data_IF_207784470435
#
_entry.id   IF_207784470435
#
_cell.length_a   1.000
_cell.length_b   1.000
_cell.length_c   1.000
_cell.angle_alpha   90.00
_cell.angle_beta   90.00
_cell.angle_gamma   90.00
#
_symmetry.space_group_name_H-M   'P 1'
#
loop_
_entity.id
_entity.type
_entity.pdbx_description
1 polymer ?
#
# COMPACT_ATOMS: atom_id res chain seq x y z
N UNK A 1 -6.52 -24.30 -10.80
CA UNK A 1 -7.20 -23.91 -10.14
C UNK A 1 -6.46 -22.36 -9.27
N UNK A 2 -7.55 -21.51 -8.97
CA UNK A 2 -6.65 -20.35 -8.20
C UNK A 2 -6.75 -20.69 -6.72
N UNK A 3 -5.96 -20.36 -5.99
CA UNK A 3 -6.14 -20.09 -4.48
C UNK A 3 -5.86 -18.86 -4.10
N UNK A 4 -6.43 -18.71 -3.20
CA UNK A 4 -6.54 -17.59 -2.32
C UNK A 4 -6.20 -17.94 -1.09
N UNK A 5 -5.73 -17.04 -0.15
CA UNK A 5 -5.18 -17.02 1.07
C UNK A 5 -5.59 -15.33 1.69
N UNK A 6 -6.65 -15.32 2.86
CA UNK A 6 -6.85 -13.97 3.32
C UNK A 6 -5.93 -14.19 4.74
N UNK A 7 -5.16 -12.68 4.73
CA UNK A 7 -4.48 -12.28 5.72
C UNK A 7 -4.85 -11.57 6.38
N UNK A 8 -4.48 -10.80 7.23
CA UNK A 8 -4.37 -9.10 8.10
C UNK A 8 -2.57 -8.96 7.43
N UNK A 9 -2.81 -7.38 7.47
CA UNK A 9 -1.21 -6.93 6.85
C UNK A 9 -0.28 -7.39 7.57
N UNK A 10 -0.04 -7.41 8.85
CA UNK A 10 1.07 -8.28 9.63
C UNK A 10 1.50 -9.72 9.22
N UNK A 11 0.23 -10.53 9.38
CA UNK A 11 0.73 -11.80 8.88
C UNK A 11 1.15 -12.12 7.02
N UNK A 12 0.64 -11.26 6.38
CA UNK A 12 0.57 -11.10 4.96
C UNK A 12 2.35 -10.79 4.80
N UNK A 13 2.75 -9.51 5.61
CA UNK A 13 4.22 -9.38 5.63
C UNK A 13 5.46 -10.00 6.38
N UNK A 14 4.88 -11.10 7.37
CA UNK A 14 5.55 -12.03 8.07
C UNK A 14 5.59 -13.53 6.62
N UNK A 15 4.35 -14.02 6.37
CA UNK A 15 4.63 -14.51 5.08
C UNK A 15 5.31 -14.49 3.68
N UNK A 16 5.23 -13.23 3.67
CA UNK A 16 5.94 -12.67 2.43
C UNK A 16 7.42 -13.18 2.43
N UNK A 17 7.68 -12.53 3.86
CA UNK A 17 9.24 -12.87 4.03
C UNK A 17 9.90 -14.33 4.33
N UNK A 18 8.99 -14.93 4.73
CA UNK A 18 9.93 -16.15 5.69
C UNK A 18 8.89 -17.38 5.02
N UNK A 19 8.00 -17.26 3.66
CA UNK A 19 7.34 -18.71 3.23
C UNK A 19 7.49 -17.96 1.35
N UNK A 20 8.61 -17.31 1.20
CA UNK A 20 8.54 -16.46 -0.31
C UNK A 20 7.95 -17.72 -1.22
N UNK A 21 8.72 -19.19 -1.31
CA UNK A 21 7.85 -20.36 -2.03
C UNK A 21 6.87 -20.67 -1.74
N UNK A 22 5.94 -19.79 -0.77
CA UNK A 22 3.80 -20.48 -0.41
C UNK A 22 3.37 -19.70 -1.37
N UNK A 23 3.71 -18.68 -2.29
CA UNK A 23 2.76 -17.76 -3.19
C UNK A 23 3.48 -17.43 -4.49
N UNK A 24 2.40 -17.27 -5.13
CA UNK A 24 2.97 -16.58 -6.78
C UNK A 24 2.99 -15.09 -6.50
N UNK A 25 1.82 -14.23 -5.83
CA UNK A 25 1.37 -13.30 -5.78
C UNK A 25 1.05 -13.00 -4.21
N UNK A 26 1.93 -11.95 -3.59
CA UNK A 26 1.96 -10.94 -2.44
C UNK A 26 1.02 -9.83 -2.50
N UNK A 27 -0.67 -9.60 -2.26
CA UNK A 27 -1.31 -8.96 -2.07
C UNK A 27 -1.03 -7.72 -0.95
N UNK A 28 0.33 -6.77 -0.74
CA UNK A 28 0.64 -6.11 0.45
C UNK A 28 0.44 -4.81 0.06
N UNK A 29 0.88 -3.87 1.08
CA UNK A 29 0.59 -2.18 0.98
C UNK A 29 1.76 -1.90 0.97
N UNK A 30 1.99 -0.76 0.24
CA UNK A 30 3.22 -0.10 -0.01
C UNK A 30 4.32 0.01 0.89
N UNK A 31 3.87 0.00 2.45
CA UNK A 31 4.73 0.85 3.15
C UNK A 31 5.27 -0.76 3.90
N UNK A 32 4.43 -1.66 3.44
CA UNK A 32 5.02 -3.43 4.25
C UNK A 32 5.97 -3.41 2.51
N UNK A 33 5.86 -3.46 1.64
CA UNK A 33 6.63 -3.09 0.16
C UNK A 33 8.07 -2.69 0.80
N UNK A 34 8.32 -1.80 1.45
CA UNK A 34 9.36 -0.85 1.96
C UNK A 34 10.40 -1.91 2.78
N UNK A 35 9.73 -2.77 3.45
CA UNK A 35 10.27 -3.72 4.27
C UNK A 35 10.53 -5.20 3.96
N UNK A 36 9.72 -5.71 3.21
CA UNK A 36 9.62 -6.69 2.26
C UNK A 36 11.00 -6.68 1.31
N UNK A 37 10.71 -5.95 -0.06
CA UNK A 37 11.15 -5.93 -1.09
C UNK A 37 12.99 -5.91 -0.82
N UNK A 38 13.84 -5.02 0.13
CA UNK A 38 15.19 -5.48 0.80
C UNK A 38 15.44 -6.79 0.93
N UNK A 39 14.59 -7.58 1.37
CA UNK A 39 14.89 -9.05 1.72
C UNK A 39 15.68 -9.57 0.45
N UNK A 40 14.68 -9.76 -0.71
CA UNK A 40 14.81 -9.89 -1.81
C UNK A 40 13.74 -11.07 -2.39
N UNK A 41 13.09 -11.15 -1.40
CA UNK A 41 11.82 -12.57 -1.47
C UNK A 41 10.79 -12.20 -2.65
N UNK A 42 10.91 -10.46 -3.18
CA UNK A 42 9.94 -9.99 -4.33
C UNK A 42 10.60 -9.59 -5.49
N UNK A 43 10.16 -10.27 -6.57
CA UNK A 43 11.09 -9.72 -7.79
C UNK A 43 10.49 -8.66 -8.40
N UNK A 44 11.22 -7.91 -9.06
CA UNK A 44 10.41 -6.37 -9.92
C UNK A 44 9.60 -6.72 -11.22
N UNK A 45 8.87 -5.95 -12.00
CA UNK A 45 7.85 -6.69 -12.81
C UNK A 45 8.74 -5.62 -14.14
N UNK A 46 8.94 -6.02 -14.83
CA UNK A 46 9.49 -5.21 -16.74
C UNK A 46 8.19 -4.22 -16.64
N UNK A 47 8.14 -3.43 -16.84
CA UNK A 47 6.78 -2.79 -16.87
C UNK A 47 6.56 -2.44 -18.44
N UNK A 48 7.37 -2.92 -19.27
CA UNK A 48 6.83 -3.04 -20.42
C UNK A 48 6.10 -4.39 -21.11
N UNK A 49 5.97 -4.98 -20.59
CA UNK A 49 5.11 -6.36 -19.87
C UNK A 49 3.90 -6.06 -19.06
N UNK A 50 3.54 -5.52 -18.69
CA UNK A 50 2.04 -3.94 -18.32
C UNK A 50 1.57 -4.06 -19.13
N UNK A 51 0.62 -4.06 -19.13
CA UNK A 51 -0.40 -4.17 -20.73
C UNK A 51 -1.29 -2.36 -20.42
N UNK A 52 -1.29 -2.52 -18.97
CA UNK A 52 -2.03 -1.37 -18.65
C UNK A 52 -1.31 -0.16 -17.65
N UNK A 53 0.14 -0.23 -17.91
CA UNK A 53 0.86 0.41 -16.75
C UNK A 53 0.68 1.97 -16.87
N UNK A 54 0.28 2.91 -18.65
CA UNK A 54 0.01 3.66 -17.88
C UNK A 54 -1.33 4.34 -18.34
N UNK A 55 -2.51 3.46 -18.26
CA UNK A 55 -3.57 3.49 -17.40
C UNK A 55 -3.95 3.55 -15.75
N UNK A 56 -2.31 3.34 -15.03
CA UNK A 56 -2.12 3.80 -13.83
C UNK A 56 -2.10 5.18 -13.72
N UNK A 57 -2.89 5.43 -11.84
CA UNK A 57 -2.76 6.70 -11.79
C UNK A 57 -1.28 7.58 -11.56
N UNK A 58 -1.74 8.89 -11.88
CA UNK A 58 -0.21 9.32 -11.66
C UNK A 58 0.70 9.54 -10.26
N UNK A 59 -0.32 8.90 -9.00
CA UNK A 59 0.07 8.79 -7.54
C UNK A 59 1.49 7.77 -7.27
N UNK A 60 0.72 6.53 -8.11
CA UNK A 60 2.11 5.48 -8.10
C UNK A 60 3.34 6.04 -8.84
N UNK A 61 3.16 6.44 -9.75
CA UNK A 61 4.48 6.98 -10.82
C UNK A 61 5.36 8.07 -10.45
N UNK A 62 4.87 8.86 -9.83
CA UNK A 62 5.43 10.54 -9.34
C UNK A 62 4.78 11.26 -8.13
N UNK A 63 4.04 9.92 -7.06
CA UNK A 63 3.65 10.47 -5.70
C UNK A 63 2.63 11.73 -5.95
N UNK A 64 1.70 12.16 -7.45
CA UNK A 64 1.03 13.47 -7.48
C UNK A 64 -0.02 13.13 -7.83
N UNK A 65 -0.79 13.38 -7.56
CA UNK A 65 -2.65 13.18 -7.63
C UNK A 65 -3.13 14.00 -9.10
N UNK A 66 -2.42 15.11 -9.01
CA UNK A 66 -2.62 16.28 -9.76
C UNK A 66 -1.34 17.00 -9.83
N UNK A 67 -0.86 17.47 -10.86
CA UNK A 67 0.27 18.12 -11.80
C UNK A 67 0.87 19.46 -10.69
N UNK A 68 0.00 19.75 -9.77
CA UNK A 68 0.47 20.69 -8.84
C UNK A 68 -0.03 20.11 -7.59
N UNK A 69 0.22 18.83 -7.40
CA UNK A 69 -0.31 18.11 -5.90
C UNK A 69 1.03 17.69 -5.46
N UNK A 70 0.91 18.45 -3.67
CA UNK A 70 2.43 18.12 -3.28
C UNK A 70 2.17 16.71 -2.45
N UNK A 71 3.87 16.36 -2.90
CA UNK A 71 3.72 15.23 -2.20
C UNK A 71 3.47 14.70 -0.34
N UNK A 72 2.23 13.67 -0.13
CA UNK A 72 1.95 13.74 0.63
C UNK A 72 2.94 13.36 1.70
N UNK A 73 2.96 13.67 3.12
CA UNK A 73 3.74 12.98 4.06
C UNK A 73 3.48 11.16 4.59
N UNK A 74 4.57 10.42 4.97
CA UNK A 74 4.52 9.17 4.65
C UNK A 74 4.95 8.62 3.83
N UNK A 75 4.84 6.64 3.55
CA UNK A 75 5.54 6.18 2.31
C UNK A 75 4.41 6.59 1.12
N UNK A 76 5.17 7.28 0.51
CA UNK A 76 4.73 8.07 -0.93
C UNK A 76 4.59 6.30 -1.58
N UNK A 77 3.80 5.67 -2.60
CA UNK A 77 4.58 5.09 -3.25
C UNK A 77 5.23 4.67 -3.97
N UNK A 78 5.33 5.97 -4.69
CA UNK A 78 6.26 6.39 -5.99
C UNK A 78 8.01 6.37 -5.30
N UNK A 79 7.88 6.53 -3.87
CA UNK A 79 9.31 6.40 -3.26
C UNK A 79 9.95 4.83 -3.22
N UNK A 80 8.91 3.69 -3.50
CA UNK A 80 9.24 2.49 -3.10
C UNK A 80 8.63 1.66 -4.34
N UNK A 81 8.23 2.70 -5.85
CA UNK A 81 7.31 1.93 -7.06
C UNK A 81 8.68 1.51 -7.60
N UNK A 82 10.13 1.54 -7.84
CA UNK A 82 10.68 1.10 -8.64
C UNK A 82 11.80 0.80 -8.20
N UNK A 83 12.77 0.06 -8.88
CA UNK A 83 14.45 -0.12 -7.83
C UNK A 83 15.05 -0.13 -9.83
N UNK A 84 16.41 -0.47 -9.42
CA UNK A 84 17.14 0.60 -10.16
C UNK A 84 17.67 -0.61 -11.36
N UNK A 85 17.28 -1.68 -11.31
CA UNK A 85 17.65 -3.05 -11.82
C UNK A 85 16.93 -4.26 -11.62
N UNK A 86 17.14 -5.18 -13.14
CA UNK A 86 15.74 -6.02 -12.57
C UNK A 86 16.41 -7.34 -11.28
N UNK A 87 17.60 -7.05 -10.83
CA UNK A 87 18.39 -7.90 -9.79
C UNK A 87 18.65 -7.05 -8.63
N UNK A 88 17.96 -5.47 -8.72
CA UNK A 88 18.52 -4.86 -7.27
C UNK A 88 17.38 -4.82 -6.25
N UNK A 89 17.79 -4.98 -5.51
CA UNK A 89 16.90 -4.60 -3.63
C UNK A 89 16.96 -3.40 -3.42
N UNK A 90 17.63 -2.47 -4.44
CA UNK A 90 17.50 -0.70 -4.15
C UNK A 90 16.87 0.09 -4.15
N UNK A 91 15.62 0.91 -3.64
CA UNK A 91 14.26 1.36 -4.61
C UNK A 91 15.26 2.45 -5.29
N UNK A 92 14.29 3.02 -6.63
CA UNK A 92 15.24 3.92 -7.53
C UNK A 92 14.59 5.25 -6.77
N UNK A 93 15.17 6.54 -6.86
CA UNK A 93 14.83 7.63 -6.64
C UNK A 93 14.39 8.37 -7.88
N UNK A 94 13.77 7.69 -9.08
CA UNK A 94 13.04 7.94 -10.08
C UNK A 94 12.91 6.75 -10.50
N UNK A 95 11.29 6.77 -11.91
CA UNK A 95 10.95 6.00 -12.55
C UNK A 95 11.83 5.34 -13.24
N UNK A 96 11.78 3.52 -13.04
CA UNK A 96 12.79 2.93 -14.04
C UNK A 96 12.03 1.91 -14.92
N UNK A 97 12.35 1.11 -15.77
CA UNK A 97 11.66 -0.27 -16.17
C UNK A 97 11.42 -1.24 -15.21
N UNK A 98 11.64 -1.12 -13.97
CA UNK A 98 12.02 -2.27 -13.24
C UNK A 98 10.94 -1.71 -12.00
N UNK A 99 9.71 -2.02 -11.73
CA UNK A 99 8.16 -1.34 -11.39
C UNK A 99 7.98 -2.61 -9.87
N UNK A 100 7.99 -2.38 -8.76
CA UNK A 100 7.81 -3.06 -7.35
C UNK A 100 6.00 -4.02 -7.39
N UNK A 101 5.48 -3.12 -7.36
CA UNK A 101 4.36 -3.25 -7.18
C UNK A 101 3.43 -2.84 -8.18
N UNK A 102 2.21 -3.49 -8.46
CA UNK A 102 1.17 -2.90 -9.59
C UNK A 102 -0.01 -2.61 -8.93
N UNK A 103 -0.28 -1.39 -8.41
CA UNK A 103 -1.89 -1.01 -7.61
C UNK A 103 -2.91 -1.57 -7.85
N UNK A 104 -3.79 -1.87 -7.19
CA UNK A 104 -5.24 -2.80 -7.47
C UNK A 104 -6.06 -1.80 -7.07
N UNK A 105 -5.83 -0.78 -5.85
CA UNK A 105 -6.84 -0.22 -5.11
C UNK A 105 -5.71 1.06 -4.21
N UNK A 106 -6.78 1.79 -4.19
CA UNK A 106 -6.36 3.01 -3.10
C UNK A 106 -7.22 3.69 -2.33
N UNK A 107 -7.32 4.10 -1.30
CA UNK A 107 -8.32 4.31 -0.27
C UNK A 107 -7.59 5.36 0.66
N UNK A 108 -9.02 6.17 1.31
CA UNK A 108 -8.51 6.51 3.34
C UNK A 108 -9.29 5.84 3.51
N UNK A 109 -8.67 5.29 5.23
CA UNK A 109 -8.75 4.87 6.41
C UNK A 109 -10.26 6.67 6.76
N UNK A 110 -11.36 5.92 6.93
CA UNK A 110 -12.43 6.73 7.53
C UNK A 110 -13.05 6.15 8.98
N UNK A 111 -13.85 6.64 9.66
CA UNK A 111 -14.45 6.21 10.62
C UNK A 111 -15.46 5.44 10.37
N UNK A 112 -15.69 4.27 10.81
CA UNK A 112 -16.76 3.08 10.85
C UNK A 112 -17.97 3.66 11.78
N UNK A 113 -19.04 4.25 11.87
CA UNK A 113 -19.69 4.96 12.96
C UNK A 113 -20.90 4.40 13.09
N UNK A 114 -21.73 3.96 14.34
CA UNK A 114 -23.28 3.96 14.90
C UNK A 114 -23.83 5.15 14.99
N UNK A 115 -24.24 5.83 13.91
CA UNK A 115 -24.99 7.49 14.10
C UNK A 115 -26.57 7.10 15.07
N UNK A 116 -27.02 6.25 15.34
CA UNK A 116 -28.01 5.76 16.10
C UNK A 116 -27.60 5.57 17.66
N UNK A 117 -26.44 5.59 18.09
CA UNK A 117 -25.45 4.96 18.64
C UNK A 117 -24.52 6.51 19.74
N UNK A 118 -24.59 7.27 18.65
CA UNK A 118 -23.24 8.10 18.87
C UNK A 118 -23.87 8.92 19.73
N UNK A 119 -25.04 9.20 19.44
CA UNK A 119 -26.59 10.57 20.59
C UNK A 119 -25.85 12.11 20.07
N UNK A 120 -24.82 11.77 19.09
CA UNK A 120 -23.79 13.14 18.32
C UNK A 120 -23.54 13.02 17.67
N UNK A 121 -23.53 14.25 16.48
CA UNK A 121 -22.66 13.96 14.84
C UNK A 121 -21.71 13.65 15.39
N UNK A 122 -20.52 12.98 14.24
CA UNK A 122 -18.91 12.81 14.15
C UNK A 122 -18.18 13.75 13.22
N UNK A 123 -17.88 14.79 13.31
CA UNK A 123 -17.45 15.70 11.76
C UNK A 123 -15.93 15.59 11.94
N UNK A 124 -15.19 15.03 13.25
CA UNK A 124 -13.66 15.11 13.11
C UNK A 124 -12.60 13.92 13.72
N UNK A 125 -12.11 13.13 13.85
CA UNK A 125 -10.92 12.56 14.69
C UNK A 125 -10.88 12.70 16.16
N UNK A 126 -11.00 13.29 16.41
CA UNK A 126 -10.71 14.23 17.72
C UNK A 126 -12.15 13.57 18.64
N UNK A 127 -13.62 13.34 17.87
CA UNK A 127 -14.87 12.88 18.44
C UNK A 127 -14.35 11.79 19.19
N UNK A 128 -13.83 11.06 18.48
CA UNK A 128 -13.58 9.23 19.22
C UNK A 128 -12.61 9.19 20.60
N UNK A 129 -12.34 10.59 20.75
CA UNK A 129 -11.42 10.21 21.88
C UNK A 129 -11.90 11.30 23.16
N UNK A 130 -12.90 11.70 22.60
CA UNK A 130 -14.17 12.08 24.10
C UNK A 130 -14.10 10.76 25.05
N UNK A 131 -14.16 10.81 26.24
CA UNK A 131 -14.34 9.83 27.31
C UNK A 131 -15.93 9.20 27.19
N UNK A 132 -16.93 10.01 26.88
CA UNK A 132 -17.93 9.92 26.44
C UNK A 132 -18.05 8.33 25.49
N UNK A 133 -17.61 8.15 24.79
CA UNK A 133 -16.66 6.80 23.82
C UNK A 133 -15.74 6.12 24.71
N UNK A 134 -15.41 6.32 26.13
CA UNK A 134 -14.11 5.15 26.31
C UNK A 134 -14.66 3.87 26.44
N UNK A 135 -14.32 3.23 26.23
CA UNK A 135 -15.05 1.36 26.03
C UNK A 135 -15.37 1.24 24.86
N UNK A 136 -15.72 1.95 23.96
CA UNK A 136 -17.10 1.98 22.86
C UNK A 136 -16.11 2.25 21.81
N UNK A 137 -14.79 2.21 21.37
CA UNK A 137 -13.87 2.81 20.42
C UNK A 137 -13.44 1.12 20.20
N UNK A 138 -13.09 0.83 18.82
CA UNK A 138 -12.54 -0.12 18.47
C UNK A 138 -11.35 0.22 17.68
#
# INVERSE_FOLDING_TARGET
>A
TLELTATDSDAAAQRAVTQPDSYDIADIEYWICKKVFPSGVLQPMDVSKLKYYDELVPLFKTGKLTPDSVIAQGTAPHTVGFVEAQDSKTFAKAPTNWFTMVPTIYNADTLGIRPDLGGRDITTWADIMDPAFKGKTA
#
